data_IF_676347882486
#
_entry.id   IF_676347882486
#
_cell.length_a   1.000
_cell.length_b   1.000
_cell.length_c   1.000
_cell.angle_alpha   90.00
_cell.angle_beta   90.00
_cell.angle_gamma   90.00
#
_symmetry.space_group_name_H-M   'P 1'
#
loop_
_entity.id
_entity.type
_entity.pdbx_description
1 polymer ?
#
# COMPACT_ATOMS: atom_id res chain seq x y z
N UNK A 1 15.43 1.59 -3.41
CA UNK A 1 14.46 1.80 -2.08
C UNK A 1 14.24 -0.19 -2.16
N UNK A 2 14.73 -0.52 -1.38
CA UNK A 2 14.25 -1.94 -0.46
C UNK A 2 12.39 -1.64 -0.20
N UNK A 3 11.68 -2.85 -0.63
CA UNK A 3 10.74 -3.45 0.17
C UNK A 3 10.34 -4.14 1.00
N UNK A 4 9.99 -4.13 1.97
CA UNK A 4 9.52 -4.55 3.00
C UNK A 4 8.06 -5.13 3.63
N UNK A 5 7.44 -6.20 3.98
CA UNK A 5 6.05 -6.91 3.66
C UNK A 5 6.03 -7.52 4.89
N UNK A 6 5.36 -6.64 5.36
CA UNK A 6 4.79 -6.76 7.40
C UNK A 6 3.55 -8.31 7.03
N UNK A 7 3.68 -9.56 8.04
CA UNK A 7 2.72 -10.62 8.16
C UNK A 7 1.30 -9.90 7.97
N UNK A 8 0.89 -8.38 8.17
CA UNK A 8 -0.55 -8.48 7.85
C UNK A 8 -1.00 -8.05 6.47
N UNK A 9 0.09 -7.37 5.45
CA UNK A 9 0.15 -7.29 4.51
C UNK A 9 0.05 -8.55 3.53
N UNK A 10 0.85 -9.89 3.81
CA UNK A 10 0.79 -10.85 3.32
C UNK A 10 -0.46 -11.51 3.45
N UNK A 11 -0.69 -11.60 4.55
CA UNK A 11 -2.02 -12.26 4.48
C UNK A 11 -3.53 -11.82 3.98
N UNK A 12 -3.17 -10.13 3.56
CA UNK A 12 -4.55 -9.52 3.59
C UNK A 12 -4.07 -10.04 1.57
N UNK A 13 -2.99 -9.78 1.13
CA UNK A 13 -2.34 -9.90 0.28
C UNK A 13 -3.22 -11.25 -0.48
N UNK A 14 -3.08 -12.38 0.15
CA UNK A 14 -3.35 -13.77 -0.18
C UNK A 14 -4.56 -14.04 -0.25
N UNK A 15 -5.41 -13.17 0.21
CA UNK A 15 -6.79 -12.64 0.12
C UNK A 15 -7.36 -12.12 -1.07
N UNK A 16 -6.65 -11.18 -1.74
CA UNK A 16 -7.20 -11.03 -2.99
C UNK A 16 -8.03 -11.68 -4.05
N UNK A 17 -8.30 -11.15 -4.80
CA UNK A 17 -8.91 -11.44 -6.25
C UNK A 17 -7.64 -11.55 -6.90
N UNK A 18 -7.61 -12.30 -7.82
CA UNK A 18 -6.03 -12.45 -8.96
C UNK A 18 -6.33 -10.74 -9.74
N UNK A 19 -7.14 -10.42 -10.40
CA UNK A 19 -7.12 -9.33 -10.69
C UNK A 19 -6.61 -7.88 -10.06
N UNK A 20 -6.99 -8.47 -8.55
CA UNK A 20 -6.24 -6.94 -7.61
C UNK A 20 -5.12 -7.01 -7.51
N UNK A 21 -5.10 -8.42 -7.08
CA UNK A 21 -3.45 -9.14 -7.12
C UNK A 21 -2.32 -8.07 -8.00
N UNK A 22 -2.73 -8.50 -9.46
CA UNK A 22 -2.28 -7.94 -10.65
C UNK A 22 -1.77 -6.30 -10.55
N UNK A 23 -2.85 -5.76 -10.00
CA UNK A 23 -2.61 -4.50 -9.86
C UNK A 23 -2.11 -4.22 -8.78
N UNK A 24 -1.77 -4.53 -7.70
CA UNK A 24 -0.94 -4.10 -6.16
C UNK A 24 -0.03 -4.36 -7.12
N UNK A 25 0.51 -5.47 -7.79
CA UNK A 25 2.42 -5.52 -8.36
C UNK A 25 2.39 -4.58 -9.23
N UNK A 26 1.96 -4.01 -10.25
CA UNK A 26 1.60 -2.46 -10.96
C UNK A 26 2.16 -1.22 -9.98
N UNK A 27 0.84 -1.28 -8.84
CA UNK A 27 0.87 -0.10 -8.37
C UNK A 27 2.25 0.15 -7.30
N UNK A 28 2.78 -1.31 -7.17
CA UNK A 28 4.00 -1.40 -5.99
C UNK A 28 5.34 -1.00 -6.63
N UNK A 29 5.20 -1.47 -7.93
CA UNK A 29 6.21 -1.10 -8.74
C UNK A 29 6.25 0.27 -8.72
N UNK A 30 5.22 1.12 -9.55
CA UNK A 30 4.79 2.49 -9.49
C UNK A 30 5.65 3.30 -8.38
N UNK A 31 4.78 2.48 -7.23
CA UNK A 31 5.35 3.40 -5.81
C UNK A 31 7.22 3.16 -5.24
N UNK A 32 7.68 2.12 -5.98
CA UNK A 32 9.11 2.07 -5.52
C UNK A 32 9.80 3.03 -6.65
N UNK A 33 9.46 3.48 -7.83
CA UNK A 33 9.95 4.33 -8.72
C UNK A 33 9.90 5.52 -8.61
N UNK A 34 8.58 6.03 -7.98
CA UNK A 34 8.07 7.36 -8.40
C UNK A 34 7.02 7.33 -6.82
N UNK A 35 7.36 7.98 -5.69
CA UNK A 35 5.84 7.94 -4.45
C UNK A 35 5.03 8.76 -4.64
N UNK A 36 5.12 9.61 -5.74
CA UNK A 36 4.56 10.84 -6.00
C UNK A 36 4.02 10.70 -7.47
N UNK A 37 3.91 9.63 -7.96
CA UNK A 37 3.07 9.30 -9.52
C UNK A 37 1.67 9.41 -9.17
N UNK A 38 1.09 10.35 -9.96
CA UNK A 38 -0.50 10.11 -9.82
C UNK A 38 -1.61 9.45 -9.83
N UNK A 39 -0.81 8.46 -10.60
CA UNK A 39 -2.49 7.35 -10.39
C UNK A 39 -2.44 6.45 -8.65
N UNK A 40 -1.18 6.87 -7.94
CA UNK A 40 -1.64 6.35 -6.41
C UNK A 40 -2.15 6.84 -5.71
N UNK A 41 -2.14 8.55 -6.05
CA UNK A 41 -2.95 9.76 -4.84
C UNK A 41 -2.41 9.06 -3.64
N UNK A 42 -1.31 9.22 -3.70
CA UNK A 42 -0.67 8.95 -2.26
C UNK A 42 -0.77 9.78 -1.14
N UNK A 43 -1.17 9.70 0.08
CA UNK A 43 -1.37 10.86 1.27
C UNK A 43 -0.82 10.08 2.40
N UNK A 44 -0.78 10.92 3.24
CA UNK A 44 -0.85 10.68 5.13
C UNK A 44 -2.11 10.50 5.11
N UNK A 45 -1.99 9.27 5.94
CA UNK A 45 -3.48 8.40 6.78
C UNK A 45 -3.74 9.71 8.16
N UNK A 46 -5.29 10.48 7.53
CA UNK A 46 -5.67 11.36 8.54
C UNK A 46 -5.44 10.62 10.16
N UNK A 47 -4.78 11.33 11.03
CA UNK A 47 -4.70 10.83 12.79
C UNK A 47 -3.71 9.85 12.56
N UNK A 48 -2.93 9.77 12.14
CA UNK A 48 -1.50 9.05 12.03
C UNK A 48 -0.18 10.12 11.62
N UNK A 49 0.76 10.11 12.19
CA UNK A 49 1.88 10.63 12.19
C UNK A 49 3.14 10.07 10.87
N UNK A 50 2.92 8.75 10.45
CA UNK A 50 3.90 8.43 9.45
C UNK A 50 3.27 7.07 8.72
N UNK A 51 2.18 7.01 8.57
CA UNK A 51 1.33 5.87 8.02
C UNK A 51 0.78 6.48 6.30
N UNK A 52 1.38 5.94 5.57
CA UNK A 52 0.79 6.39 3.93
C UNK A 52 -0.61 5.81 3.22
N UNK A 53 -1.50 5.96 2.66
CA UNK A 53 -2.24 5.05 1.61
C UNK A 53 -1.21 5.37 0.14
N UNK A 54 -1.88 4.29 -0.72
CA UNK A 54 -1.99 4.50 -2.03
C UNK A 54 -3.20 3.89 -2.86
N UNK A 55 -3.31 4.12 -3.93
CA UNK A 55 -4.67 3.89 -4.67
C UNK A 55 -3.86 2.09 -5.12
N UNK A 56 -5.14 1.53 -5.07
CA UNK A 56 -4.72 0.07 -5.99
C UNK A 56 -5.64 0.10 -7.23
N UNK A 57 -6.69 0.02 -6.62
CA UNK A 57 -7.58 -0.60 -7.70
C UNK A 57 -8.86 1.08 -7.03
N UNK A 58 -10.08 1.39 -7.87
CA UNK A 58 -11.33 2.40 -7.18
C UNK A 58 -11.52 1.92 -5.90
N UNK A 59 -11.71 0.24 -5.27
CA UNK A 59 -12.13 0.00 -4.26
C UNK A 59 -11.11 -0.26 -3.32
N UNK A 60 -9.82 -0.75 -3.61
CA UNK A 60 -8.63 -1.30 -3.13
C UNK A 60 -7.79 -0.30 -2.87
N UNK A 61 -7.09 -0.17 -1.28
CA UNK A 61 -5.81 0.60 -1.08
C UNK A 61 -4.33 0.01 -0.47
N UNK A 62 -3.46 0.63 -0.34
CA UNK A 62 -2.80 -0.18 -0.16
C UNK A 62 -1.73 1.13 1.23
N UNK A 63 -1.60 0.78 2.53
CA UNK A 63 -0.85 1.36 3.07
C UNK A 63 0.54 1.02 3.90
N UNK A 64 1.36 1.91 4.16
CA UNK A 64 2.97 2.13 3.73
C UNK A 64 3.79 2.93 4.89
N UNK A 65 4.87 2.24 5.05
CA UNK A 65 5.65 3.44 5.67
C UNK A 65 7.01 3.61 4.84
N UNK A 66 7.54 4.63 5.66
CA UNK A 66 8.85 4.54 4.09
C UNK A 66 9.88 5.60 5.75
N UNK A 67 10.71 4.39 5.73
CA UNK A 67 11.86 4.77 7.09
C UNK A 67 13.26 4.63 6.42
N UNK A 68 14.14 5.71 6.06
CA UNK A 68 15.22 5.55 5.39
C UNK A 68 14.92 4.77 3.73
N UNK A 69 15.61 4.23 3.48
CA UNK A 69 15.25 3.42 2.09
C UNK A 69 14.79 2.58 2.17
N UNK A 70 13.62 1.97 3.15
CA UNK A 70 12.86 1.35 3.33
C UNK A 70 11.41 1.93 3.10
N UNK A 71 10.63 0.66 2.48
CA UNK A 71 9.47 0.96 2.06
C UNK A 71 9.00 -0.33 2.64
N UNK A 72 7.88 -0.11 3.39
CA UNK A 72 7.53 -1.27 4.54
C UNK A 72 5.81 -1.11 4.02
N UNK A 73 5.29 -2.58 3.50
CA UNK A 73 4.13 -2.36 3.33
C UNK A 73 3.25 -2.97 4.65
N UNK A 74 2.04 -2.32 5.07
CA UNK A 74 1.52 -2.78 5.86
C UNK A 74 0.65 -3.65 5.89
N UNK A 75 -0.59 -2.98 5.20
CA UNK A 75 -2.01 -3.57 4.85
C UNK A 75 -2.26 -3.15 3.13
N UNK A 76 -3.14 -4.34 2.93
CA UNK A 76 -3.63 -3.77 1.46
C UNK A 76 -4.87 -4.56 1.65
N UNK A 77 -6.14 -3.83 1.04
CA UNK A 77 -7.53 -4.29 1.52
C UNK A 77 -8.64 -2.91 0.75
N UNK A 78 -9.64 -3.30 1.14
CA UNK A 78 -10.95 -2.20 1.14
C UNK A 78 -10.84 -1.29 2.25
N UNK A 79 -11.65 -0.46 2.29
CA UNK A 79 -11.45 0.75 3.15
C UNK A 79 -11.24 0.20 5.01
N UNK A 80 -11.78 -0.89 5.01
CA UNK A 80 -11.81 -1.96 6.01
C UNK A 80 -10.36 -1.70 6.95
N UNK A 81 -9.13 -1.75 5.87
CA UNK A 81 -7.84 -1.85 6.58
C UNK A 81 -7.26 -0.59 6.96
N UNK A 82 -8.33 0.69 6.94
CA UNK A 82 -7.98 2.21 8.04
C UNK A 82 -8.35 1.82 9.58
N UNK A 83 -9.28 1.11 9.75
CA UNK A 83 -9.31 0.36 10.72
C UNK A 83 -8.09 -0.16 11.80
N UNK A 84 -7.23 -0.46 11.12
CA UNK A 84 -5.94 -0.51 11.79
C UNK A 84 -4.85 -0.37 10.35
N UNK A 85 -4.36 0.37 10.26
CA UNK A 85 -3.78 0.74 8.85
C UNK A 85 -2.37 0.30 8.82
#
# INVERSE_FOLDING_TARGET
MIVTYEPSFLRDYASLPESVRRRAEKQIRVLLQNPRHPSLRARKIQGSTDIYEARVTGGYRMTFKIAGETLKLRRIGTHEIYRSP
#
